data_IF_802245016614
#
_entry.id   IF_802245016614
#
_cell.length_a   1.000
_cell.length_b   1.000
_cell.length_c   1.000
_cell.angle_alpha   90.00
_cell.angle_beta   90.00
_cell.angle_gamma   90.00
#
_symmetry.space_group_name_H-M   'P 1'
#
loop_
_entity.id
_entity.type
_entity.pdbx_description
1 polymer ?
#
# COMPACT_ATOMS: atom_id res chain seq x y z
N UNK A 1 14.46 25.40 -9.72
CA UNK A 1 15.05 26.39 -9.05
C UNK A 1 16.87 26.24 -8.08
N UNK A 2 17.43 26.76 -7.85
CA UNK A 2 18.50 26.05 -7.70
C UNK A 2 18.76 25.41 -6.45
N UNK A 3 19.10 24.32 -6.21
CA UNK A 3 19.15 23.53 -5.09
C UNK A 3 17.53 22.83 -5.06
N UNK A 4 16.87 22.64 -5.71
CA UNK A 4 15.43 21.91 -5.78
C UNK A 4 16.01 20.40 -6.59
N UNK A 5 16.19 19.72 -5.69
CA UNK A 5 15.87 18.44 -6.36
C UNK A 5 15.45 17.13 -4.79
N UNK A 6 15.56 15.86 -5.44
CA UNK A 6 14.69 14.64 -4.87
C UNK A 6 15.39 13.64 -5.32
N UNK A 7 15.22 12.73 -4.71
CA UNK A 7 15.48 10.96 -5.07
C UNK A 7 13.79 10.68 -5.30
N UNK A 8 14.02 9.32 -6.27
CA UNK A 8 12.87 8.65 -6.46
C UNK A 8 12.29 7.72 -5.68
N UNK A 9 13.03 7.55 -4.42
CA UNK A 9 12.74 6.70 -3.02
C UNK A 9 11.72 8.06 -2.59
N UNK A 10 12.17 9.37 -2.01
CA UNK A 10 11.58 10.26 -1.51
C UNK A 10 10.40 10.76 -1.76
N UNK A 11 10.46 10.61 -3.30
CA UNK A 11 9.20 11.08 -4.32
C UNK A 11 8.26 9.65 -4.02
N UNK A 12 8.93 8.80 -4.04
CA UNK A 12 7.73 7.43 -3.91
C UNK A 12 7.08 7.49 -2.48
N UNK A 13 8.00 7.66 -1.50
CA UNK A 13 7.34 7.83 0.04
C UNK A 13 6.67 8.89 0.22
N UNK A 14 6.45 9.73 -0.67
CA UNK A 14 5.69 10.95 -0.31
C UNK A 14 4.86 10.82 -1.16
N UNK A 15 4.60 10.00 -2.29
CA UNK A 15 3.08 9.93 -2.95
C UNK A 15 2.95 8.50 -2.20
N UNK A 16 3.32 7.74 -1.60
CA UNK A 16 2.33 6.47 -0.80
C UNK A 16 1.64 7.21 0.40
N UNK A 17 2.44 8.07 1.03
CA UNK A 17 1.51 8.88 2.36
C UNK A 17 0.21 10.14 1.43
N UNK A 18 0.64 10.57 0.43
CA UNK A 18 -0.39 11.44 -0.23
C UNK A 18 -1.63 10.57 -0.68
N UNK A 19 -1.65 9.28 -1.59
CA UNK A 19 -2.48 8.57 -1.78
C UNK A 19 -3.43 7.78 -0.92
N UNK A 20 -3.09 7.78 1.28
CA UNK A 20 -3.93 7.75 1.80
C UNK A 20 -4.49 8.97 1.89
N UNK A 21 -4.71 9.53 1.45
CA UNK A 21 -5.44 11.23 1.79
C UNK A 21 -6.69 11.01 0.63
N UNK A 22 -7.60 10.63 0.45
CA UNK A 22 -9.14 10.28 -0.28
C UNK A 22 -9.18 11.86 -1.16
N UNK A 23 -8.90 12.68 -0.55
CA UNK A 23 -9.09 14.04 -1.65
C UNK A 23 -8.15 14.11 -2.60
N UNK A 24 -6.60 13.65 -1.96
CA UNK A 24 -5.79 13.68 -3.30
C UNK A 24 -6.25 12.53 -3.84
N UNK A 25 -6.29 11.73 -3.57
CA UNK A 25 -6.72 10.56 -4.56
C UNK A 25 -7.46 10.71 -5.68
N UNK A 26 -8.95 11.36 -5.16
CA UNK A 26 -10.16 11.80 -5.75
C UNK A 26 -9.81 13.11 -6.93
N UNK A 27 -8.36 13.40 -6.61
CA UNK A 27 -7.90 14.69 -7.69
C UNK A 27 -6.77 14.42 -8.50
N UNK A 28 -5.73 13.61 -8.21
CA UNK A 28 -5.07 13.09 -8.69
C UNK A 28 -6.00 11.80 -10.34
N UNK A 29 -6.48 11.17 -9.66
CA UNK A 29 -7.00 9.99 -10.67
C UNK A 29 -8.19 10.44 -11.34
N UNK A 30 -8.55 11.85 -11.39
CA UNK A 30 -9.93 12.76 -12.20
C UNK A 30 -9.30 12.79 -13.31
N UNK A 31 -9.91 12.02 -14.67
CA UNK A 31 -9.46 12.18 -16.25
C UNK A 31 -9.51 13.14 -16.54
N UNK A 32 -10.69 14.20 -16.69
CA UNK A 32 -11.27 14.88 -16.87
C UNK A 32 -12.14 15.81 -16.23
N UNK A 33 -11.90 17.11 -15.66
CA UNK A 33 -13.08 17.74 -15.62
C UNK A 33 -13.80 19.18 -15.81
N UNK A 34 -15.04 20.02 -15.78
CA UNK A 34 -14.90 20.84 -16.57
C UNK A 34 -15.26 22.20 -15.38
N UNK A 35 -14.29 23.47 -15.68
CA UNK A 35 -14.20 24.50 -14.31
C UNK A 35 -15.19 25.49 -15.09
N UNK A 36 -15.48 26.35 -14.78
CA UNK A 36 -16.20 27.48 -15.57
C UNK A 36 -15.94 27.36 -16.95
N UNK A 37 -16.66 26.46 -17.29
CA UNK A 37 -17.19 25.86 -19.27
C UNK A 37 -15.75 25.53 -19.57
N UNK A 38 -14.06 25.31 -19.01
CA UNK A 38 -13.80 25.30 -19.36
C UNK A 38 -13.22 23.44 -18.78
N UNK A 39 -13.10 22.90 -20.19
CA UNK A 39 -12.40 21.44 -19.92
C UNK A 39 -10.97 21.30 -19.66
N UNK A 40 -10.67 20.95 -18.74
CA UNK A 40 -9.15 20.37 -18.02
C UNK A 40 -8.90 18.67 -18.60
N UNK A 41 -8.30 18.11 -19.04
CA UNK A 41 -7.30 17.30 -19.23
C UNK A 41 -6.32 16.60 -18.34
N UNK A 42 -6.46 15.37 -17.39
CA UNK A 42 -5.32 15.55 -17.11
C UNK A 42 -4.06 14.86 -18.20
N UNK A 43 -2.76 15.08 -18.03
CA UNK A 43 -1.62 14.95 -18.34
C UNK A 43 -0.98 13.21 -18.41
N UNK A 44 -1.43 12.62 -17.11
CA UNK A 44 -1.31 11.54 -17.15
C UNK A 44 -1.63 10.53 -17.74
N UNK A 45 -1.29 10.03 -19.13
CA UNK A 45 -1.57 8.97 -20.37
C UNK A 45 -2.06 7.79 -19.21
N UNK A 46 -1.51 7.50 -18.16
CA UNK A 46 -1.64 6.10 -17.17
C UNK A 46 -2.82 5.61 -17.17
N UNK A 47 -3.52 7.02 -16.37
CA UNK A 47 -5.37 7.37 -16.26
C UNK A 47 -6.30 6.23 -17.31
N UNK A 48 -5.55 6.35 -18.81
CA UNK A 48 -6.68 5.92 -19.70
C UNK A 48 -5.87 4.70 -20.25
N UNK A 49 -4.58 4.22 -20.26
CA UNK A 49 -3.87 3.09 -21.12
C UNK A 49 -3.63 2.37 -20.19
N UNK A 50 -3.60 2.53 -19.00
CA UNK A 50 -3.18 1.30 -17.43
C UNK A 50 -3.98 1.18 -16.77
N UNK A 51 -4.56 -0.72 -17.06
CA UNK A 51 -5.45 -0.71 -16.03
C UNK A 51 -5.15 -0.74 -14.35
N UNK A 52 -5.87 0.11 -13.82
CA UNK A 52 -6.17 0.37 -12.48
C UNK A 52 -4.83 1.39 -12.18
N UNK A 53 -4.53 1.93 -12.81
CA UNK A 53 -4.09 3.53 -12.56
C UNK A 53 -4.90 4.64 -11.88
N UNK A 54 -4.25 4.52 -11.01
CA UNK A 54 -5.23 6.05 -9.98
C UNK A 54 -4.33 7.40 -9.37
N UNK A 55 -3.17 7.86 -10.43
CA UNK A 55 -2.59 8.49 -10.35
C UNK A 55 -1.32 8.92 -10.96
N UNK A 56 0.09 9.49 -10.04
CA UNK A 56 0.15 10.87 -9.32
C UNK A 56 0.52 11.96 -10.15
N UNK A 57 1.21 12.11 -10.67
CA UNK A 57 1.45 13.69 -11.77
C UNK A 57 2.70 12.96 -12.05
N UNK A 58 2.92 14.01 -13.14
CA UNK A 58 3.82 14.00 -14.42
C UNK A 58 4.16 15.33 -14.39
N UNK A 59 5.74 15.56 -14.98
CA UNK A 59 6.90 16.79 -14.10
C UNK A 59 7.61 16.86 -15.68
N UNK A 60 8.24 17.69 -16.65
CA UNK A 60 8.96 18.29 -17.22
C UNK A 60 9.41 19.67 -16.88
N UNK A 61 10.99 19.33 -17.33
CA UNK A 61 11.47 20.38 -17.53
C UNK A 61 13.05 20.57 -18.10
N UNK A 62 13.10 21.38 -18.72
CA UNK A 62 14.83 21.40 -20.16
C UNK A 62 15.69 20.69 -19.19
N UNK A 63 15.93 21.01 -17.75
CA UNK A 63 17.05 20.68 -17.18
C UNK A 63 16.78 19.61 -16.30
N UNK A 64 15.77 19.14 -15.63
CA UNK A 64 15.14 17.66 -15.12
C UNK A 64 15.02 16.41 -16.11
N UNK A 65 14.45 17.00 -17.54
CA UNK A 65 14.00 16.05 -18.38
C UNK A 65 12.39 15.89 -17.67
N UNK A 66 12.16 14.62 -18.32
CA UNK A 66 10.59 14.04 -17.94
C UNK A 66 10.86 13.63 -16.82
N UNK A 67 9.68 13.46 -16.22
CA UNK A 67 9.80 13.01 -14.32
C UNK A 67 7.83 12.18 -14.31
N UNK A 68 8.12 11.11 -14.13
CA UNK A 68 6.52 10.71 -13.36
C UNK A 68 6.72 9.91 -12.56
N UNK A 69 5.66 10.36 -11.91
CA UNK A 69 5.25 9.17 -10.40
C UNK A 69 3.93 8.88 -11.08
N UNK A 70 3.88 7.58 -10.80
CA UNK A 70 2.22 6.77 -11.21
C UNK A 70 2.16 6.20 -9.73
N UNK A 71 0.31 5.97 -9.72
CA UNK A 71 -0.03 4.96 -8.35
C UNK A 71 -0.98 3.91 -9.36
N UNK A 72 -0.77 2.36 -9.05
CA UNK A 72 -2.14 1.99 -9.67
C UNK A 72 -2.39 0.58 -8.88
N UNK A 73 -3.57 0.29 -8.59
CA UNK A 73 -4.48 -0.08 -7.87
C UNK A 73 -5.02 -1.43 -8.43
N UNK A 74 -5.18 -2.87 -7.62
CA UNK A 74 -5.67 -3.88 -8.28
C UNK A 74 -6.06 -4.69 -7.05
N UNK A 75 -7.32 -4.53 -6.33
CA UNK A 75 -7.98 -5.06 -5.13
C UNK A 75 -7.38 -4.53 -4.14
N UNK A 76 -6.83 -5.00 -3.27
CA UNK A 76 -6.10 -4.67 -1.90
C UNK A 76 -4.27 -4.02 -1.82
N UNK A 77 -4.36 -4.56 -3.44
CA UNK A 77 -2.60 -4.42 -3.82
C UNK A 77 -2.67 -2.75 -4.61
N UNK A 78 -1.45 -1.87 -3.93
CA UNK A 78 -1.52 -0.72 -4.57
C UNK A 78 -0.01 -0.54 -4.87
N UNK A 79 0.30 -0.53 -6.07
CA UNK A 79 2.07 -0.28 -6.18
C UNK A 79 2.48 1.65 -6.62
N UNK A 80 3.30 2.35 -6.43
CA UNK A 80 3.67 3.49 -6.52
C UNK A 80 4.80 3.43 -7.79
N UNK A 81 5.41 3.76 -8.82
CA UNK A 81 6.51 3.86 -9.51
C UNK A 81 6.65 5.04 -9.70
N UNK A 82 8.19 5.67 -9.66
CA UNK A 82 8.51 7.00 -9.84
C UNK A 82 10.19 6.76 -10.84
N UNK A 83 9.54 7.47 -11.82
CA UNK A 83 10.81 7.78 -12.59
C UNK A 83 11.45 9.33 -13.30
N UNK A 84 12.68 9.69 -13.04
CA UNK A 84 13.70 10.86 -12.95
C UNK A 84 14.19 11.06 -14.32
N UNK A 85 14.02 11.73 -14.85
CA UNK A 85 14.68 12.04 -16.48
C UNK A 85 14.50 11.01 -16.94
N UNK A 86 13.65 10.43 -16.95
CA UNK A 86 13.29 9.26 -18.23
C UNK A 86 12.63 9.59 -19.39
N UNK A 87 12.90 9.52 -20.51
CA UNK A 87 12.27 9.79 -21.88
C UNK A 87 11.12 9.08 -22.24
N UNK A 88 11.46 7.31 -21.62
CA UNK A 88 10.12 6.87 -22.33
C UNK A 88 9.65 6.07 -20.83
N UNK A 89 9.15 7.45 -19.96
CA UNK A 89 7.99 6.99 -18.67
C UNK A 89 7.03 6.36 -18.49
N UNK A 90 6.66 6.46 -19.68
CA UNK A 90 5.47 5.44 -19.77
C UNK A 90 5.15 4.14 -20.08
N UNK A 91 6.26 3.60 -20.61
CA UNK A 91 6.44 2.21 -21.48
C UNK A 91 7.32 1.62 -20.10
N UNK A 92 8.26 2.68 -19.29
CA UNK A 92 8.77 1.83 -18.29
C UNK A 92 7.94 1.71 -17.12
N UNK A 93 7.29 2.93 -16.99
CA UNK A 93 6.31 2.51 -15.65
C UNK A 93 5.21 1.33 -15.89
N UNK A 94 4.87 0.78 -17.42
CA UNK A 94 3.87 0.07 -17.32
C UNK A 94 4.51 -1.09 -17.02
N UNK A 95 5.70 -1.38 -17.50
CA UNK A 95 6.85 -2.25 -17.46
C UNK A 95 6.72 -2.59 -15.95
N UNK A 96 7.24 -2.08 -14.88
CA UNK A 96 7.51 -1.67 -13.59
C UNK A 96 5.94 -2.18 -13.12
N UNK A 97 5.13 -1.33 -13.31
CA UNK A 97 3.81 -1.78 -12.38
C UNK A 97 3.31 -3.22 -13.07
N UNK A 98 3.56 -3.57 -14.08
CA UNK A 98 3.10 -4.89 -14.85
C UNK A 98 3.97 -5.83 -13.75
N UNK A 99 5.52 -5.98 -14.11
CA UNK A 99 6.45 -6.46 -13.17
C UNK A 99 6.14 -6.55 -11.63
N UNK A 100 5.57 -5.36 -11.24
CA UNK A 100 5.40 -5.70 -9.47
C UNK A 100 3.81 -6.48 -9.17
N UNK A 101 2.75 -6.05 -10.14
CA UNK A 101 1.43 -6.83 -10.07
C UNK A 101 1.96 -8.40 -10.37
N UNK A 102 2.98 -8.93 -11.07
CA UNK A 102 3.16 -10.45 -11.43
C UNK A 102 4.03 -11.17 -10.39
N UNK A 103 4.79 -10.18 -9.78
CA UNK A 103 5.89 -10.72 -8.61
C UNK A 103 5.28 -10.47 -7.27
N UNK A 104 4.33 -9.75 -6.92
CA UNK A 104 3.81 -9.52 -5.59
C UNK A 104 2.22 -9.79 -5.36
N UNK A 105 1.80 -10.55 -4.18
CA UNK A 105 1.27 -10.75 -4.07
C UNK A 105 0.55 -10.17 -2.16
N UNK A 106 -0.53 -9.46 -2.22
CA UNK A 106 -1.11 -8.64 -0.75
C UNK A 106 -1.91 -10.05 0.41
N UNK A 107 -0.56 -10.83 1.05
CA UNK A 107 -1.23 -12.17 1.62
C UNK A 107 -1.64 -12.15 2.87
N UNK A 108 -2.73 -12.42 3.54
CA UNK A 108 -2.91 -12.67 5.07
C UNK A 108 -2.21 -13.16 5.42
N UNK A 109 -1.28 -12.89 6.38
CA UNK A 109 -0.50 -13.51 6.86
C UNK A 109 -0.66 -14.38 8.58
N UNK A 110 -1.70 -13.26 8.76
CA UNK A 110 -2.30 -13.46 10.23
C UNK A 110 -3.89 -13.42 10.17
N UNK A 111 -4.89 -14.05 10.67
CA UNK A 111 -6.19 -14.00 10.38
C UNK A 111 -6.92 -14.59 11.70
N UNK A 112 -7.94 -15.00 11.28
CA UNK A 112 -8.97 -15.46 12.78
C UNK A 112 -8.64 -16.82 13.06
N UNK A 113 -7.69 -17.43 12.50
CA UNK A 113 -6.98 -18.40 12.71
C UNK A 113 -5.63 -18.17 12.43
N UNK A 114 -3.83 -18.93 13.23
CA UNK A 114 -4.86 -19.78 14.02
C UNK A 114 -5.07 -19.18 16.08
N UNK A 115 -5.94 -19.68 16.29
CA UNK A 115 -6.45 -19.50 17.67
C UNK A 115 -4.58 -19.84 18.38
N UNK A 116 -4.35 -19.36 19.02
CA UNK A 116 -3.34 -19.72 20.41
C UNK A 116 -3.92 -20.18 21.31
N UNK A 117 -3.50 -21.22 22.34
CA UNK A 117 -3.88 -21.58 23.55
C UNK A 117 -3.50 -21.26 24.66
N UNK A 118 -4.06 -20.20 25.35
CA UNK A 118 -3.55 -19.64 26.94
C UNK A 118 -3.47 -20.38 27.89
N UNK A 119 -2.80 -20.80 28.68
CA UNK A 119 -3.23 -21.14 30.07
C UNK A 119 -3.83 -20.22 30.90
N UNK A 120 -5.53 -20.55 31.34
CA UNK A 120 -6.14 -19.95 32.63
C UNK A 120 -5.50 -20.31 33.90
N UNK A 121 -5.45 -19.52 35.20
CA UNK A 121 -5.05 -19.92 36.42
C UNK A 121 -6.18 -19.59 37.13
N UNK A 122 -6.67 -20.19 38.42
CA UNK A 122 -8.11 -19.73 38.77
C UNK A 122 -9.20 -19.76 38.32
N UNK A 123 -9.30 -20.67 37.45
CA UNK A 123 -10.38 -20.63 36.39
C UNK A 123 -10.81 -22.34 36.29
N UNK A 124 -12.13 -22.44 36.10
CA UNK A 124 -12.78 -24.07 35.67
C UNK A 124 -12.12 -24.34 34.16
N UNK A 125 -12.05 -23.22 33.72
CA UNK A 125 -11.88 -23.44 32.12
C UNK A 125 -10.27 -23.52 32.34
N UNK A 126 -9.47 -24.61 31.91
CA UNK A 126 -7.76 -24.69 31.82
C UNK A 126 -6.84 -23.63 30.15
N UNK A 127 -7.75 -23.32 29.66
CA UNK A 127 -7.27 -22.98 28.47
C UNK A 127 -8.26 -21.55 27.84
N UNK A 128 -7.39 -20.24 27.87
CA UNK A 128 -8.18 -19.50 26.78
C UNK A 128 -7.71 -19.77 25.19
N UNK A 129 -8.24 -19.15 24.03
CA UNK A 129 -8.17 -19.00 22.45
C UNK A 129 -7.88 -17.73 22.61
N UNK A 130 -6.73 -17.16 22.22
CA UNK A 130 -6.14 -16.05 21.74
C UNK A 130 -6.21 -15.95 20.46
N UNK A 131 -6.65 -15.03 19.86
CA UNK A 131 -7.12 -14.36 18.50
C UNK A 131 -5.87 -13.11 17.66
N UNK A 132 -5.60 -13.03 16.86
CA UNK A 132 -5.29 -11.36 16.21
C UNK A 132 -6.48 -10.45 16.99
N UNK A 133 -6.13 -9.41 17.03
CA UNK A 133 -7.78 -8.24 17.00
C UNK A 133 -7.86 -8.15 15.71
N UNK A 134 -7.24 -7.58 14.98
CA UNK A 134 -6.86 -7.88 13.46
C UNK A 134 -6.50 -8.31 12.54
N UNK A 135 -6.88 -9.13 11.16
CA UNK A 135 -5.71 -9.64 10.19
C UNK A 135 -4.79 -8.79 10.00
N UNK A 136 -3.39 -9.61 9.93
CA UNK A 136 -2.51 -9.29 9.43
C UNK A 136 -2.27 -9.40 8.05
N UNK A 137 -1.78 -8.54 7.11
CA UNK A 137 -1.52 -8.29 5.49
C UNK A 137 -0.13 -8.24 5.74
N UNK A 138 0.37 -8.77 4.33
CA UNK A 138 1.58 -8.36 3.99
C UNK A 138 2.14 -8.37 2.70
N UNK A 139 2.55 -7.36 2.08
CA UNK A 139 2.98 -7.40 0.51
C UNK A 139 4.31 -8.29 0.59
N UNK A 140 3.70 -9.24 -0.16
CA UNK A 140 5.12 -10.20 -0.64
C UNK A 140 5.17 -11.00 -1.81
N UNK A 141 6.57 -11.40 -1.74
CA UNK A 141 6.59 -12.36 -3.47
C UNK A 141 6.28 -13.68 -2.97
N UNK A 142 5.79 -14.64 -3.90
CA UNK A 142 5.26 -15.62 -3.69
C UNK A 142 5.94 -16.58 -3.02
N UNK A 143 7.06 -16.56 -3.53
CA UNK A 143 8.09 -17.40 -2.83
C UNK A 143 8.86 -17.16 -1.65
N UNK A 144 8.80 -15.90 -1.07
CA UNK A 144 9.25 -15.34 0.33
C UNK A 144 8.68 -16.36 1.86
N UNK A 145 9.58 -16.96 2.07
CA UNK A 145 9.39 -17.25 3.53
C UNK A 145 8.72 -16.31 4.56
N UNK A 146 7.62 -16.41 4.91
CA UNK A 146 6.92 -16.06 5.83
C UNK A 146 6.93 -16.30 7.41
N UNK A 147 7.84 -15.82 8.35
CA UNK A 147 7.81 -16.14 9.50
C UNK A 147 7.06 -15.44 10.68
N UNK A 148 5.91 -15.57 11.12
CA UNK A 148 5.59 -15.02 12.27
C UNK A 148 5.77 -15.60 13.32
N UNK A 149 6.30 -15.08 14.28
CA UNK A 149 7.15 -14.38 15.53
C UNK A 149 5.88 -14.37 16.62
N UNK A 150 5.28 -14.95 17.19
CA UNK A 150 4.16 -14.78 18.42
C UNK A 150 4.68 -14.32 19.86
N UNK A 151 4.33 -13.69 20.81
CA UNK A 151 4.31 -13.25 21.57
C UNK A 151 3.34 -13.05 22.55
N UNK A 152 3.55 -14.43 23.56
CA UNK A 152 1.98 -14.29 24.33
C UNK A 152 2.13 -14.73 26.04
N UNK A 153 1.32 -14.20 26.55
CA UNK A 153 1.82 -14.42 28.36
C UNK A 153 1.94 -15.84 28.67
N UNK A 154 2.50 -16.33 29.21
CA UNK A 154 2.88 -17.77 29.84
C UNK A 154 1.40 -17.93 30.62
N UNK A 155 0.42 -17.38 31.09
CA UNK A 155 -0.65 -17.66 31.43
C UNK A 155 -1.39 -16.68 31.97
N UNK A 156 -2.62 -16.11 31.46
CA UNK A 156 -3.68 -15.66 32.15
C UNK A 156 -4.57 -15.82 33.58
N UNK A 157 -4.87 -14.97 34.51
CA UNK A 157 -5.61 -14.92 35.73
C UNK A 157 -7.19 -15.08 35.35
N UNK A 158 -8.08 -15.92 35.71
CA UNK A 158 -9.03 -15.63 36.23
C UNK A 158 -10.05 -14.75 36.57
N UNK A 159 -10.87 -13.28 36.48
CA UNK A 159 -11.77 -13.83 35.11
C UNK A 159 -11.44 -13.19 33.86
N UNK A 160 -11.12 -14.18 32.79
CA UNK A 160 -10.71 -14.02 31.79
C UNK A 160 -12.27 -13.40 30.73
N UNK A 161 -12.04 -12.14 30.65
CA UNK A 161 -13.22 -11.41 29.62
C UNK A 161 -13.18 -11.64 28.10
N UNK A 162 -14.07 -12.25 27.22
CA UNK A 162 -14.20 -12.58 25.79
C UNK A 162 -13.61 -11.11 25.40
N UNK A 163 -12.75 -11.16 24.58
CA UNK A 163 -12.14 -9.95 24.11
C UNK A 163 -10.85 -8.68 24.80
N UNK A 164 -10.84 -9.54 25.57
CA UNK A 164 -9.50 -8.93 26.41
C UNK A 164 -8.34 -9.15 26.03
N UNK A 165 -7.52 -7.72 25.61
CA UNK A 165 -5.93 -8.01 25.33
C UNK A 165 -4.91 -8.60 26.14
N UNK A 166 -4.37 -9.84 25.37
CA UNK A 166 -3.69 -10.95 25.94
C UNK A 166 -2.25 -10.28 26.26
N UNK A 167 -1.95 -9.57 26.75
CA UNK A 167 -0.33 -8.62 26.95
C UNK A 167 -0.51 -7.32 26.93
#
# INVERSE_FOLDING_TARGET
AEGHYSTARDMAKLACAAMENETFRTIVSTKSTTVDGQTLVNHNRLLRSYDGAVGVKTGYTKTAGRTLVSCAQRGATQFVCVTLSDPDDWNDHTHLLDWAFENYEYRCVAGDTPVYAVPVLSATVELCAAVPEEPAYLLVHPDDPVVLKTELPRFAFAPVEQGARAG
#
